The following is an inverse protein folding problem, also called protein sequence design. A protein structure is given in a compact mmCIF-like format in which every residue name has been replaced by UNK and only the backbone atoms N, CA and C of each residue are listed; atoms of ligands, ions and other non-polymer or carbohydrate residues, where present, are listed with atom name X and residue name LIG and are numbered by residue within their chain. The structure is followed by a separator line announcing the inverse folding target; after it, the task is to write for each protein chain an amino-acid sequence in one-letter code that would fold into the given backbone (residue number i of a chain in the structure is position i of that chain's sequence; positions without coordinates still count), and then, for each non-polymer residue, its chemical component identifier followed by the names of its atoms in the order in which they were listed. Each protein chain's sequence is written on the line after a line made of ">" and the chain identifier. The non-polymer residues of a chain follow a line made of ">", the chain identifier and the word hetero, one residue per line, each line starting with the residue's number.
data_IF_525614906656
#
_entry.id   IF_525614906656
#
_cell.length_a   1.000
_cell.length_b   1.000
_cell.length_c   1.000
_cell.angle_alpha   90.00
_cell.angle_beta   90.00
_cell.angle_gamma   90.00
#
_symmetry.space_group_name_H-M   'P 1'
#
loop_
_entity.id
_entity.type
_entity.pdbx_description
1 polymer ?
#
# COMPACT_ATOMS: atom_id res chain seq x y z
N UNK A 1 -12.95 11.23 23.59
CA UNK A 1 -12.61 10.53 21.97
C UNK A 1 -13.24 10.35 21.05
N UNK A 2 -12.10 10.76 19.84
CA UNK A 2 -12.96 10.59 18.03
C UNK A 2 -12.34 9.73 17.66
N UNK A 3 -12.87 9.59 16.28
CA UNK A 3 -12.13 8.59 14.93
C UNK A 3 -12.30 9.32 13.36
N UNK A 4 -11.47 9.73 13.21
CA UNK A 4 -11.63 10.54 11.76
C UNK A 4 -11.25 9.72 10.49
N UNK A 5 -12.19 9.07 9.91
CA UNK A 5 -11.42 8.79 8.36
C UNK A 5 -11.87 9.83 7.37
N UNK A 6 -10.89 10.55 7.12
CA UNK A 6 -10.61 11.34 5.80
C UNK A 6 -10.21 11.13 4.58
N UNK A 7 -11.41 10.39 3.82
CA UNK A 7 -10.80 9.65 2.49
C UNK A 7 -11.12 10.79 0.98
N UNK A 8 -10.02 11.61 0.96
CA UNK A 8 -10.19 12.43 -0.03
C UNK A 8 -9.89 12.12 -1.42
N UNK A 9 -10.92 12.54 -2.33
CA UNK A 9 -11.06 12.24 -3.44
C UNK A 9 -9.82 12.42 -4.22
N UNK A 10 -9.07 13.41 -3.84
CA UNK A 10 -7.85 13.91 -4.29
C UNK A 10 -6.73 12.94 -4.22
N UNK A 11 -5.55 13.02 -4.78
CA UNK A 11 -5.40 13.58 -5.78
C UNK A 11 -5.78 12.32 -7.27
N UNK A 12 -6.75 11.83 -7.37
CA UNK A 12 -7.34 10.69 -8.18
C UNK A 12 -7.99 11.30 -9.61
N UNK A 13 -7.67 11.39 -10.51
CA UNK A 13 -7.85 11.76 -11.50
C UNK A 13 -9.42 11.21 -12.03
N UNK A 14 -10.04 12.44 -12.30
CA UNK A 14 -9.48 13.46 -12.90
C UNK A 14 -9.41 14.81 -11.87
N UNK A 15 -8.33 14.88 -12.35
CA UNK A 15 -7.86 16.61 -11.00
C UNK A 15 -8.44 17.50 -11.67
N UNK A 16 -9.58 18.11 -10.74
CA UNK A 16 -10.28 19.06 -10.89
C UNK A 16 -9.74 20.15 -9.63
N UNK A 17 -9.10 20.87 -9.80
CA UNK A 17 -8.54 22.01 -8.29
C UNK A 17 -9.77 22.96 -8.33
N UNK A 18 -10.07 23.03 -7.14
CA UNK A 18 -10.51 24.48 -6.42
C UNK A 18 -9.93 25.87 -7.34
N UNK A 19 -10.64 26.34 -7.29
CA UNK A 19 -10.35 27.59 -8.32
C UNK A 19 -9.21 28.78 -7.20
N UNK A 20 -9.39 28.16 -6.07
CA UNK A 20 -8.48 29.26 -5.67
C UNK A 20 -6.89 28.12 -5.87
N UNK A 21 -6.69 27.36 -5.92
CA UNK A 21 -5.95 26.50 -6.60
C UNK A 21 -5.09 26.54 -7.86
N UNK A 22 -6.31 26.39 -8.95
CA UNK A 22 -5.96 26.22 -10.26
C UNK A 22 -4.77 27.23 -10.94
N UNK A 23 -4.27 26.87 -11.45
CA UNK A 23 -2.98 27.30 -12.37
C UNK A 23 -1.94 28.23 -11.28
N UNK A 24 -1.63 27.60 -10.27
CA UNK A 24 -1.13 28.44 -9.25
C UNK A 24 0.70 27.42 -9.55
N UNK A 25 0.49 26.22 -9.21
CA UNK A 25 1.51 25.29 -9.47
C UNK A 25 2.28 24.67 -10.44
N UNK A 26 3.90 25.49 -10.30
CA UNK A 26 4.99 25.13 -11.00
C UNK A 26 4.68 23.77 -12.04
N UNK A 27 4.08 22.81 -11.20
CA UNK A 27 4.01 21.42 -11.88
C UNK A 27 2.35 21.07 -12.10
N UNK A 28 1.95 22.30 -13.03
CA UNK A 28 0.62 22.06 -13.74
C UNK A 28 -1.00 21.84 -12.26
N UNK A 29 -1.80 21.06 -13.12
CA UNK A 29 -2.61 20.86 -12.18
C UNK A 29 -2.75 19.97 -11.94
N UNK A 30 -1.93 18.65 -11.47
CA UNK A 30 -1.64 17.65 -10.85
C UNK A 30 -0.95 18.49 -9.21
N UNK A 31 -0.08 19.23 -9.46
CA UNK A 31 0.36 20.06 -8.14
C UNK A 31 -0.63 21.10 -7.64
N UNK A 32 -1.40 22.28 -8.40
CA UNK A 32 -2.56 22.62 -8.13
C UNK A 32 -3.16 21.61 -7.23
N UNK A 33 -4.18 20.59 -7.50
CA UNK A 33 -4.37 19.25 -6.42
C UNK A 33 -3.76 19.01 -5.39
N UNK A 34 -2.19 18.81 -5.43
CA UNK A 34 -1.34 18.09 -4.25
C UNK A 34 -1.16 19.40 -3.52
N UNK A 35 -1.68 20.79 -3.85
CA UNK A 35 -1.64 22.05 -2.85
C UNK A 35 -2.95 22.07 -2.26
N UNK A 36 -3.99 21.67 -3.13
CA UNK A 36 -4.73 21.92 -2.30
C UNK A 36 -5.11 20.53 -1.40
N UNK A 37 -4.96 19.69 -1.23
CA UNK A 37 -4.55 18.71 -0.18
C UNK A 37 -3.86 19.06 1.13
N UNK A 38 -2.79 19.54 0.76
CA UNK A 38 -1.85 20.28 1.76
C UNK A 38 -2.55 21.28 2.25
N UNK A 39 -3.59 22.48 1.90
CA UNK A 39 -3.82 22.76 2.38
C UNK A 39 -5.32 22.65 3.46
N UNK A 40 -5.76 21.45 2.87
CA UNK A 40 -6.96 20.59 3.68
C UNK A 40 -6.38 20.33 5.13
N UNK A 41 -5.47 19.55 4.51
CA UNK A 41 -4.59 18.97 5.80
C UNK A 41 -4.20 20.10 6.75
N UNK A 42 -3.11 21.24 6.32
CA UNK A 42 -3.55 22.20 6.86
C UNK A 42 -4.68 22.69 8.11
N UNK A 43 -5.77 22.71 7.02
CA UNK A 43 -7.09 23.05 7.89
C UNK A 43 -7.22 22.82 8.85
N UNK A 44 -7.02 20.87 8.95
CA UNK A 44 -7.07 19.76 10.03
C UNK A 44 -6.48 20.07 10.91
N UNK A 45 -4.91 20.11 10.93
CA UNK A 45 -4.20 20.57 12.13
C UNK A 45 -4.77 22.18 12.59
N UNK A 46 -4.68 22.67 12.26
CA UNK A 46 -5.50 24.36 12.29
C UNK A 46 -6.49 24.08 13.66
N UNK A 47 -7.33 23.46 13.25
CA UNK A 47 -8.57 22.87 13.78
C UNK A 47 -8.61 22.13 15.45
N UNK A 48 -7.42 21.06 15.06
CA UNK A 48 -7.01 20.59 16.41
C UNK A 48 -6.44 21.17 16.86
N UNK A 49 -5.38 22.31 16.95
CA UNK A 49 -4.87 23.09 17.72
C UNK A 49 -5.87 24.12 18.49
N UNK A 50 -6.97 24.87 17.46
CA UNK A 50 -8.26 25.44 18.15
C UNK A 50 -8.68 24.76 19.08
N UNK A 51 -9.04 23.48 19.17
CA UNK A 51 -9.77 22.47 20.03
C UNK A 51 -8.90 22.01 21.22
N UNK A 52 -7.39 22.75 21.19
CA UNK A 52 -6.57 22.11 22.49
C UNK A 52 -6.50 20.76 22.12
N UNK A 53 -6.64 19.92 20.95
CA UNK A 53 -6.61 18.59 21.45
C UNK A 53 -5.65 17.49 20.55
N UNK A 54 -4.56 18.83 20.16
CA UNK A 54 -3.67 18.37 19.25
C UNK A 54 -2.98 17.72 19.63
N UNK A 55 -2.27 18.00 20.95
CA UNK A 55 -0.84 17.03 21.50
C UNK A 55 -2.04 15.92 22.17
N UNK A 56 -2.90 15.54 21.82
CA UNK A 56 -3.42 14.28 22.75
C UNK A 56 -4.20 13.52 21.17
N UNK A 57 -3.83 13.78 19.64
CA UNK A 57 -4.12 13.11 18.52
C UNK A 57 -3.45 12.76 17.73
N UNK A 58 -3.55 11.64 17.42
CA UNK A 58 -2.24 10.62 15.96
C UNK A 58 -3.15 11.39 14.63
N UNK A 59 -2.24 11.73 14.30
CA UNK A 59 -2.69 12.00 12.47
C UNK A 59 -1.82 11.44 11.99
N UNK A 60 -2.38 10.41 10.84
CA UNK A 60 -1.75 9.93 9.61
C UNK A 60 -2.12 10.34 9.03
N UNK A 61 -1.31 10.72 7.83
CA UNK A 61 -1.22 11.08 6.44
C UNK A 61 -0.54 9.53 5.54
N UNK A 62 -1.31 9.12 4.51
CA UNK A 62 -1.01 8.02 3.73
C UNK A 62 -1.60 8.16 2.46
N UNK A 63 -0.79 7.76 1.18
CA UNK A 63 -1.21 7.47 -0.06
C UNK A 63 -2.13 5.80 -0.29
N UNK A 64 -2.86 5.31 -1.09
CA UNK A 64 -3.41 4.27 -0.81
C UNK A 64 -2.32 3.37 -1.98
N UNK A 65 -1.50 4.11 -2.98
CA UNK A 65 -0.79 3.39 -3.82
C UNK A 65 -0.01 4.72 -4.46
N UNK A 66 0.85 4.59 -5.29
CA UNK A 66 1.83 4.87 -5.95
C UNK A 66 0.96 6.02 -7.11
N UNK A 67 2.20 7.03 -7.75
CA UNK A 67 1.66 7.98 -8.54
C UNK A 67 1.33 7.06 -9.96
N UNK A 68 -0.03 7.69 -10.67
CA UNK A 68 0.08 7.08 -11.79
C UNK A 68 0.11 7.46 -13.00
N UNK A 69 1.41 6.88 -13.76
CA UNK A 69 2.26 7.24 -14.21
C UNK A 69 1.71 7.30 -15.74
N UNK A 70 0.47 6.62 -16.30
CA UNK A 70 0.48 6.59 -17.79
C UNK A 70 -0.81 7.97 -18.18
N UNK A 71 -0.93 9.22 -16.96
CA UNK A 71 -1.54 10.40 -17.04
C UNK A 71 -0.61 11.38 -17.66
N UNK A 72 -0.72 12.66 -18.32
CA UNK A 72 0.05 13.55 -18.39
C UNK A 72 0.02 14.54 -17.39
N UNK A 73 0.85 15.31 -16.99
CA UNK A 73 1.43 15.90 -15.69
C UNK A 73 1.75 15.00 -14.61
N UNK A 74 1.49 13.45 -14.31
CA UNK A 74 1.32 13.13 -13.22
C UNK A 74 2.61 13.36 -12.68
N UNK A 75 2.61 12.89 -10.79
CA UNK A 75 3.73 12.95 -10.21
C UNK A 75 4.71 12.14 -10.29
N UNK A 76 5.65 11.62 -9.45
CA UNK A 76 6.80 10.90 -9.42
C UNK A 76 7.01 10.05 -8.66
N UNK A 77 7.45 8.69 -8.44
CA UNK A 77 7.79 7.78 -7.31
C UNK A 77 9.67 7.72 -7.40
N UNK A 78 10.15 8.68 -8.26
CA UNK A 78 11.90 8.41 -8.24
C UNK A 78 12.08 8.54 -6.82
N UNK A 79 13.27 7.97 -6.78
CA UNK A 79 14.13 6.75 -7.56
C UNK A 79 13.79 5.74 -7.37
N UNK A 80 12.54 5.15 -6.88
CA UNK A 80 11.30 3.88 -6.80
C UNK A 80 11.27 3.90 -8.32
N UNK A 81 10.68 2.21 -8.56
CA UNK A 81 10.68 1.72 -10.17
C UNK A 81 9.25 1.95 -10.29
N UNK A 82 8.32 2.54 -11.35
CA UNK A 82 7.03 2.52 -11.98
C UNK A 82 6.49 3.46 -10.77
N UNK A 83 5.25 2.77 -11.03
CA UNK A 83 3.77 3.30 -10.15
C UNK A 83 2.74 2.73 -9.87
N UNK A 84 1.26 3.32 -9.69
CA UNK A 84 0.43 2.78 -9.47
C UNK A 84 0.19 1.14 -10.74
N UNK A 85 -0.91 0.67 -10.34
CA UNK A 85 -0.95 -0.95 -10.91
C UNK A 85 0.37 -2.33 -11.05
N UNK A 86 1.09 -1.46 -10.50
CA UNK A 86 2.63 -2.57 -10.10
C UNK A 86 2.61 -2.98 -9.00
N UNK A 87 3.60 -3.64 -9.25
CA UNK A 87 4.41 -4.34 -7.67
C UNK A 87 5.36 -4.10 -7.71
N UNK A 88 5.87 -2.67 -8.60
CA UNK A 88 7.23 -2.45 -8.23
C UNK A 88 7.35 -1.22 -6.83
N UNK A 89 8.75 -0.94 -6.65
CA UNK A 89 8.54 -0.33 -5.32
C UNK A 89 7.76 0.95 -5.25
N UNK A 90 7.80 1.60 -6.48
CA UNK A 90 7.03 3.02 -6.69
C UNK A 90 5.49 2.99 -7.44
N UNK A 91 5.16 1.74 -7.49
CA UNK A 91 3.79 1.47 -7.11
C UNK A 91 2.77 0.93 -5.74
N UNK A 92 3.85 0.57 -4.83
CA UNK A 92 3.23 -0.08 -3.44
C UNK A 92 3.79 0.72 -2.11
N UNK A 93 5.12 1.13 -2.50
CA UNK A 93 5.87 2.21 -1.37
C UNK A 93 5.13 3.80 -1.66
N UNK A 94 4.31 3.98 -0.34
CA UNK A 94 3.53 5.18 -0.42
C UNK A 94 4.10 6.35 0.32
N UNK A 95 4.01 7.07 0.35
CA UNK A 95 4.33 8.75 1.22
C UNK A 95 3.39 8.03 2.38
N UNK A 96 4.20 8.06 3.81
CA UNK A 96 3.18 8.24 5.05
C UNK A 96 3.95 9.47 6.04
N UNK A 97 3.50 9.74 6.57
CA UNK A 97 3.49 11.16 7.58
C UNK A 97 2.47 10.34 8.79
N UNK A 98 3.33 10.93 9.84
CA UNK A 98 2.44 10.53 11.36
C UNK A 98 2.96 11.53 12.34
N UNK A 99 2.17 12.33 12.78
CA UNK A 99 2.02 13.38 13.35
C UNK A 99 1.25 12.89 15.56
N UNK A 100 2.32 13.00 16.07
CA UNK A 100 1.66 13.16 17.29
C UNK A 100 2.69 14.23 18.39
N UNK A 101 2.80 14.90 18.50
CA UNK A 101 3.82 15.76 19.49
C UNK A 101 4.21 15.26 20.68
N UNK A 102 3.36 14.88 22.15
CA UNK A 102 3.84 14.44 22.79
C UNK A 102 4.20 12.62 22.69
N UNK A 103 4.35 12.37 21.88
CA UNK A 103 4.06 10.96 21.95
C UNK A 103 5.40 10.60 20.40
N UNK A 104 5.63 10.81 19.38
CA UNK A 104 6.37 10.87 18.20
C UNK A 104 7.42 12.17 18.21
N UNK A 105 8.47 11.46 18.51
CA UNK A 105 9.81 12.47 18.23
C UNK A 105 9.56 13.36 16.67
N UNK A 106 9.78 14.52 17.00
CA UNK A 106 9.88 15.26 15.75
C UNK A 106 10.90 15.39 14.67
N UNK A 107 10.91 15.24 13.39
CA UNK A 107 11.91 14.60 12.67
C UNK A 107 12.02 13.24 11.85
N UNK A 108 11.57 12.67 13.24
CA UNK A 108 12.03 11.06 13.00
C UNK A 108 11.42 10.83 12.31
N UNK A 109 12.73 9.58 11.32
CA UNK A 109 12.80 8.68 10.22
C UNK A 109 12.55 7.45 10.68
N UNK A 110 11.51 6.43 10.22
CA UNK A 110 11.76 5.27 10.57
C UNK A 110 11.29 4.41 9.12
N UNK A 111 12.12 3.70 8.74
CA UNK A 111 12.77 2.88 7.75
C UNK A 111 12.65 1.07 8.10
N UNK A 112 11.46 0.56 8.93
CA UNK A 112 10.95 -0.17 9.16
C UNK A 112 9.90 -0.25 7.64
N UNK A 113 9.16 -1.54 7.41
CA UNK A 113 8.28 -2.28 6.75
C UNK A 113 7.23 -1.96 7.42
N UNK A 114 6.28 -1.48 6.71
CA UNK A 114 5.01 -1.23 7.32
C UNK A 114 4.06 -1.17 6.03
N UNK A 115 2.53 -1.24 6.61
CA UNK A 115 1.91 -1.23 6.14
C UNK A 115 0.22 -0.72 6.36
N UNK A 116 -0.82 -0.51 5.38
CA UNK A 116 -2.21 -0.10 5.93
C UNK A 116 -2.51 -0.98 6.68
N UNK A 117 -2.29 -2.12 6.42
CA UNK A 117 -2.66 -3.39 7.54
C UNK A 117 -2.58 -3.42 8.75
N UNK A 118 -1.34 -2.37 9.47
CA UNK A 118 -0.96 -2.28 10.63
C UNK A 118 -1.60 -1.25 11.41
N UNK A 119 -2.83 -0.18 11.21
CA UNK A 119 -3.58 0.60 11.54
C UNK A 119 -4.57 -0.21 12.24
N UNK A 120 -4.91 -1.28 12.00
CA UNK A 120 -6.09 -1.46 13.06
C UNK A 120 -5.68 -2.25 14.34
N UNK A 121 -4.24 -3.22 14.51
CA UNK A 121 -3.54 -3.44 15.71
C UNK A 121 -3.22 -2.27 16.50
N UNK A 122 -2.30 -1.28 15.64
CA UNK A 122 -2.16 -0.14 16.26
C UNK A 122 -3.53 0.53 17.26
N UNK A 123 -4.37 0.91 16.53
CA UNK A 123 -5.62 1.66 16.92
C UNK A 123 -6.29 0.87 17.93
N UNK A 124 -6.44 -0.69 17.95
CA UNK A 124 -6.62 -1.20 18.67
C UNK A 124 -5.87 -1.35 20.25
N UNK A 125 -4.65 -1.11 20.05
CA UNK A 125 -3.82 -0.49 21.48
C UNK A 125 -3.85 0.93 21.68
N UNK A 126 -3.96 1.69 21.29
CA UNK A 126 -4.56 3.22 21.86
C UNK A 126 -5.35 3.15 22.04
N UNK A 127 -6.84 2.20 21.93
CA UNK A 127 -8.15 2.94 22.07
C UNK A 127 -8.48 2.05 23.36
N UNK A 128 -7.49 0.82 23.63
CA UNK A 128 -7.85 -0.22 24.61
C UNK A 128 -8.58 -1.35 24.07
N UNK A 129 -9.03 -1.31 22.50
CA UNK A 129 -9.83 -2.33 22.09
C UNK A 129 -8.85 -3.59 21.80
N UNK A 130 -9.47 -4.80 21.97
CA UNK A 130 -9.11 -6.10 21.61
C UNK A 130 -8.97 -6.10 20.06
N UNK A 131 -7.60 -7.21 19.66
CA UNK A 131 -7.89 -7.60 18.33
C UNK A 131 -8.50 -7.98 17.83
N UNK A 132 -9.19 -8.50 16.49
CA UNK A 132 -9.87 -10.04 16.81
C UNK A 132 -9.54 -11.14 16.16
N UNK A 133 -9.49 -11.80 17.14
CA UNK A 133 -8.85 -13.09 17.66
C UNK A 133 -9.42 -14.40 17.09
N UNK A 134 -10.81 -14.44 16.44
CA UNK A 134 -11.59 -15.01 15.15
C UNK A 134 -10.77 -15.65 13.73
N UNK A 135 -9.95 -14.69 13.59
CA UNK A 135 -9.46 -14.91 12.10
C UNK A 135 -7.77 -14.22 12.50
N UNK A 136 -7.11 -14.41 11.43
CA UNK A 136 -5.91 -14.12 11.61
C UNK A 136 -6.01 -12.73 10.58
N UNK A 137 -4.83 -11.91 11.39
CA UNK A 137 -4.84 -10.35 11.24
C UNK A 137 -3.05 -10.00 11.13
N UNK A 138 -3.00 -9.95 9.55
CA UNK A 138 -1.67 -9.76 8.93
C UNK A 138 -0.98 -8.43 9.84
N UNK A 139 -1.57 -7.43 10.30
CA UNK A 139 -1.05 -6.23 10.32
C UNK A 139 -0.44 -6.59 12.12
N UNK A 140 0.78 -5.16 12.57
CA UNK A 140 1.26 -5.34 13.34
C UNK A 140 0.70 -4.03 14.48
N UNK A 141 1.01 -4.13 15.75
CA UNK A 141 0.81 -2.87 16.18
C UNK A 141 2.34 -1.95 16.13
N UNK A 142 2.42 -0.47 15.51
CA UNK A 142 3.76 -0.13 15.25
C UNK A 142 4.36 1.05 16.46
N UNK A 143 3.36 1.19 17.10
CA UNK A 143 3.38 2.16 18.52
C UNK A 143 4.96 1.81 19.13
N UNK A 144 5.32 1.05 19.15
CA UNK A 144 6.77 0.84 19.99
C UNK A 144 7.75 1.63 18.46
N UNK A 145 7.79 1.53 17.36
CA UNK A 145 8.68 2.22 16.66
C UNK A 145 8.56 3.73 16.70
N UNK A 146 7.19 3.92 16.60
CA UNK A 146 6.76 5.50 16.52
C UNK A 146 6.88 6.41 17.51
N UNK A 147 7.13 5.25 18.52
CA UNK A 147 7.48 6.30 20.02
C UNK A 147 9.10 6.54 20.07
N UNK A 148 9.69 6.08 19.19
CA UNK A 148 11.14 5.57 19.43
C UNK A 148 12.01 4.69 20.81
N UNK A 149 10.93 3.87 21.05
CA UNK A 149 11.99 2.96 21.47
C UNK A 149 12.38 1.81 20.71
N UNK A 150 13.84 1.67 21.78
CA UNK A 150 14.78 0.30 20.95
C UNK A 150 13.98 -0.81 20.69
N UNK A 151 13.40 -1.06 19.13
CA UNK A 151 13.25 -2.58 19.15
C UNK A 151 14.23 -3.33 17.83
N UNK A 152 14.67 -4.32 18.46
CA UNK A 152 15.55 -5.34 18.47
C UNK A 152 15.08 -5.98 16.80
N UNK A 153 13.92 -6.24 16.63
CA UNK A 153 13.03 -6.82 15.61
C UNK A 153 12.34 -5.77 14.61
N UNK A 154 12.01 -6.52 13.34
CA UNK A 154 11.99 -6.02 12.51
C UNK A 154 10.26 -6.06 12.69
N UNK A 155 9.54 -5.12 12.26
CA UNK A 155 8.19 -4.77 12.53
C UNK A 155 7.67 -6.17 11.20
N UNK A 156 7.91 -5.79 9.98
CA UNK A 156 7.76 -7.20 9.27
C UNK A 156 9.16 -7.66 8.70
N UNK A 157 9.52 -8.80 9.08
CA UNK A 157 10.61 -9.59 8.66
C UNK A 157 10.41 -9.81 7.14
N UNK A 158 9.49 -10.13 6.93
CA UNK A 158 8.52 -10.01 5.51
C UNK A 158 7.43 -9.64 5.05
N UNK A 159 7.13 -9.18 4.07
CA UNK A 159 6.09 -8.68 3.72
C UNK A 159 5.76 -9.06 2.28
N UNK A 160 4.23 -9.56 1.74
CA UNK A 160 3.70 -10.42 0.82
C UNK A 160 2.82 -9.55 0.23
N UNK A 161 3.22 -9.56 -1.09
CA UNK A 161 1.62 -8.75 -1.89
C UNK A 161 1.29 -10.53 -2.67
N UNK A 162 0.30 -11.22 -2.12
CA UNK A 162 -0.25 -12.19 -2.44
C UNK A 162 -0.46 -12.65 -3.98
N UNK A 163 0.80 -14.40 -4.74
CA UNK A 163 0.70 -14.14 -6.00
C UNK A 163 1.66 -13.35 -6.48
N UNK A 164 2.16 -12.69 -6.12
CA UNK A 164 3.20 -11.47 -7.10
C UNK A 164 4.76 -11.10 -6.50
N UNK A 165 4.81 -11.29 -5.55
CA UNK A 165 5.93 -10.47 -4.77
C UNK A 165 6.12 -11.00 -3.20
N UNK A 166 7.26 -11.15 -2.91
CA UNK A 166 7.71 -11.24 -1.18
C UNK A 166 8.64 -10.49 -1.27
N UNK A 167 8.94 -10.42 -0.38
CA UNK A 167 9.69 -8.63 -0.02
C UNK A 167 10.17 -9.13 1.84
N UNK A 168 11.81 -9.31 1.78
CA UNK A 168 12.31 -10.58 3.07
C UNK A 168 13.67 -9.50 3.53
N UNK A 169 13.07 -8.68 4.67
CA UNK A 169 14.23 -7.17 4.78
C UNK A 169 14.77 -6.68 3.82
N UNK A 170 15.96 -6.72 2.76
CA UNK A 170 16.42 -5.90 1.87
C UNK A 170 15.78 -6.23 0.50
N UNK A 171 15.95 -7.78 0.12
CA UNK A 171 15.56 -8.08 -1.12
C UNK A 171 13.97 -8.46 -1.07
N UNK A 172 13.89 -8.39 -2.49
CA UNK A 172 12.79 -8.85 -2.76
C UNK A 172 12.35 -9.58 -4.25
N UNK A 173 11.64 -10.63 -4.44
CA UNK A 173 11.51 -11.24 -5.16
C UNK A 173 10.15 -11.50 -6.08
N UNK A 174 9.97 -11.45 -7.41
CA UNK A 174 9.03 -11.58 -8.11
C UNK A 174 8.64 -12.76 -7.93
N UNK A 175 7.80 -13.53 -7.65
CA UNK A 175 7.21 -15.09 -8.57
C UNK A 175 6.23 -14.86 -9.17
N UNK A 176 5.77 -14.16 -9.86
CA UNK A 176 4.84 -13.41 -11.16
C UNK A 176 5.40 -12.73 -11.87
N UNK A 177 5.67 -12.94 -13.11
CA UNK A 177 6.18 -11.55 -14.05
C UNK A 177 5.08 -10.35 -13.71
N UNK A 178 5.61 -9.16 -13.84
CA UNK A 178 5.23 -8.10 -13.89
C UNK A 178 5.80 -7.08 -14.53
N UNK A 179 4.45 -6.33 -15.71
CA UNK A 179 5.28 -5.31 -16.71
C UNK A 179 4.81 -3.95 -16.19
N UNK A 180 5.88 -3.50 -16.53
CA UNK A 180 5.92 -2.38 -16.12
C UNK A 180 4.76 -1.11 -16.86
N UNK A 181 4.29 -0.06 -16.11
CA UNK A 181 3.17 0.66 -16.16
C UNK A 181 1.51 -0.01 -16.02
N UNK A 182 2.07 -1.29 -15.65
CA UNK A 182 0.27 -1.70 -14.92
C UNK A 182 0.00 -2.67 -15.90
N UNK A 183 -1.88 -2.66 -16.14
CA UNK A 183 -2.84 -3.41 -16.68
C UNK A 183 -2.93 -2.09 -17.87
N UNK A 184 -3.53 -2.52 -18.60
CA UNK A 184 -3.75 -1.25 -20.00
C UNK A 184 -2.48 -0.52 -20.58
N UNK A 185 -1.62 -0.40 -19.72
CA UNK A 185 -0.41 0.50 -20.61
C UNK A 185 0.44 -0.37 -21.56
N UNK A 186 0.57 -0.01 -22.31
CA UNK A 186 1.11 -0.71 -23.75
C UNK A 186 2.88 0.21 -23.08
N UNK A 187 3.48 -0.96 -22.68
CA UNK A 187 5.05 -0.72 -21.74
C UNK A 187 5.48 0.69 -22.62
N UNK A 188 5.61 2.12 -21.88
CA UNK A 188 6.48 2.98 -22.71
C UNK A 188 8.04 2.36 -23.07
N UNK A 189 8.06 2.66 -24.13
CA UNK A 189 9.78 2.15 -24.88
C UNK A 189 10.28 1.81 -24.06
N UNK A 190 11.49 1.18 -23.34
CA UNK A 190 12.56 0.92 -22.24
C UNK A 190 12.73 0.65 -21.17
N UNK A 191 11.18 0.45 -20.78
CA UNK A 191 11.30 0.26 -19.46
C UNK A 191 11.61 -2.01 -19.78
N UNK A 192 12.20 -2.04 -18.87
CA UNK A 192 12.06 -4.02 -18.73
C UNK A 192 11.27 -4.30 -17.37
N UNK A 193 10.54 -5.55 -18.29
CA UNK A 193 9.96 -6.66 -17.25
C UNK A 193 10.69 -7.05 -16.39
N UNK A 194 9.88 -7.17 -15.18
CA UNK A 194 10.49 -8.63 -14.07
C UNK A 194 9.90 -9.48 -14.48
N UNK A 195 10.82 -10.76 -15.15
CA UNK A 195 10.52 -12.18 -15.10
C UNK A 195 10.18 -12.63 -13.89
N UNK A 196 9.06 -13.49 -13.84
CA UNK A 196 9.17 -14.56 -12.49
C UNK A 196 10.15 -15.08 -12.29
N UNK A 197 10.68 -14.56 -10.96
CA UNK A 197 11.86 -15.91 -10.42
C UNK A 197 13.07 -13.80 -10.29
N UNK A 198 12.32 -13.17 -11.24
CA UNK A 198 13.73 -11.75 -10.69
C UNK A 198 13.45 -11.53 -8.88
N UNK A 199 15.12 -11.15 -9.11
CA UNK A 199 15.23 -10.66 -7.45
C UNK A 199 16.45 -9.34 -7.45
N UNK A 200 15.96 -8.55 -7.01
CA UNK A 200 16.17 -7.56 -6.42
C UNK A 200 16.80 -7.04 -5.11
N UNK A 201 17.57 -6.14 -4.46
CA UNK A 201 18.02 -5.63 -3.47
C UNK A 201 17.78 -4.12 -3.71
N UNK A 202 17.06 -4.11 -2.77
CA UNK A 202 15.73 -2.76 -2.64
C UNK A 202 16.70 -1.74 -1.66
N UNK A 203 17.57 -2.12 -1.45
CA UNK A 203 18.29 -1.33 -0.19
C UNK A 203 19.48 -0.51 -1.44
N UNK A 204 20.55 -1.63 -1.91
CA UNK A 204 20.98 -0.84 -3.08
C UNK A 204 20.94 -0.68 -4.12
N UNK A 205 19.26 -1.03 -4.38
CA UNK A 205 18.83 -0.59 -6.20
C UNK A 205 17.34 -0.71 -5.62
N UNK A 206 16.83 0.67 -5.47
CA UNK A 206 15.49 1.19 -5.03
C UNK A 206 14.56 1.15 -6.33
N UNK A 207 15.41 1.58 -7.24
CA UNK A 207 15.27 1.85 -8.68
C UNK A 207 13.88 -0.13 -9.55
N UNK A 208 14.80 -1.33 -8.87
CA UNK A 208 14.79 -2.52 -9.27
C UNK A 208 15.21 -2.60 -10.92
N UNK A 209 16.08 -2.59 -11.00
CA UNK A 209 16.72 -2.00 -12.72
C UNK A 209 17.78 -3.24 -12.21
N UNK A 210 18.56 -4.27 -11.46
CA UNK A 210 19.51 -4.84 -11.73
C UNK A 210 19.08 -6.52 -10.72
N UNK A 211 18.63 -7.12 -11.93
CA UNK A 211 17.87 -8.42 -11.44
C UNK A 211 19.45 -10.13 -11.37
N UNK A 212 19.51 -9.97 -9.92
CA UNK A 212 20.72 -10.47 -8.82
C UNK A 212 19.92 -12.07 -9.18
N UNK A 213 19.09 -12.88 -9.51
CA UNK A 213 18.34 -13.70 -9.37
C UNK A 213 19.46 -14.96 -9.22
N UNK A 214 20.41 -14.95 -10.39
CA UNK A 214 21.27 -16.09 -10.89
C UNK A 214 22.24 -15.57 -10.19
N UNK A 215 23.18 -14.49 -9.30
CA UNK A 215 23.97 -14.40 -8.43
C UNK A 215 23.58 -15.15 -6.88
N UNK A 216 21.95 -15.38 -6.68
CA UNK A 216 21.47 -15.85 -5.59
C UNK A 216 20.46 -16.88 -5.27
N UNK A 217 20.63 -17.94 -6.42
CA UNK A 217 19.84 -19.03 -6.52
C UNK A 217 19.13 -19.99 -5.07
N UNK A 218 19.46 -19.72 -4.26
CA UNK A 218 19.25 -20.40 -3.38
C UNK A 218 18.61 -19.19 -2.26
N UNK A 219 18.32 -18.03 -2.36
CA UNK A 219 17.69 -17.31 -1.73
C UNK A 219 15.92 -17.28 -2.59
N UNK A 220 16.29 -17.16 -3.98
CA UNK A 220 15.06 -17.31 -4.96
C UNK A 220 14.22 -18.54 -4.13
N UNK A 221 14.83 -19.82 -4.31
CA UNK A 221 14.32 -20.96 -3.76
C UNK A 221 13.43 -20.68 -2.81
N UNK A 222 14.24 -20.06 -1.61
CA UNK A 222 13.72 -19.71 0.01
C UNK A 222 12.49 -18.80 -0.39
N UNK A 223 12.58 -17.36 -1.03
CA UNK A 223 11.36 -16.56 -0.84
C UNK A 223 10.34 -17.32 -1.94
N UNK A 224 10.47 -18.21 -3.04
CA UNK A 224 9.74 -18.94 -3.72
C UNK A 224 8.62 -19.81 -2.81
N UNK A 225 9.47 -20.31 -2.13
CA UNK A 225 9.05 -21.30 -0.99
C UNK A 225 8.12 -20.68 0.67
N UNK A 226 8.73 -19.36 0.91
CA UNK A 226 7.90 -18.30 1.85
C UNK A 226 6.16 -17.90 1.25
N UNK A 227 6.35 -17.93 -0.03
CA UNK A 227 5.22 -17.18 -0.86
C UNK A 227 4.63 -18.69 -1.34
N UNK A 228 4.83 -20.23 -0.96
CA UNK A 228 4.23 -21.08 -1.39
C UNK A 228 3.36 -21.23 0.10
N UNK A 229 3.84 -21.29 0.95
CA UNK A 229 3.46 -21.41 2.68
C UNK A 229 2.46 -20.39 3.09
N UNK A 230 2.79 -18.92 2.25
CA UNK A 230 1.89 -17.93 2.39
C UNK A 230 0.54 -18.07 1.93
N UNK A 231 0.51 -18.78 0.46
CA UNK A 231 -0.08 -18.79 0.06
C UNK A 231 -1.39 -20.16 0.54
N UNK A 232 -0.68 -21.14 1.16
CA UNK A 232 -1.06 -21.94 1.90
C UNK A 232 -2.07 -21.35 2.90
N UNK A 233 -1.36 -21.03 4.13
CA UNK A 233 -2.17 -20.01 5.10
C UNK A 233 -3.48 -19.52 4.67
N UNK A 234 -3.08 -18.30 3.41
CA UNK A 234 -3.71 -17.21 3.21
C UNK A 234 -4.95 -18.11 2.98
N UNK A 235 -5.10 -19.54 2.00
CA UNK A 235 -6.22 -19.95 0.95
C UNK A 235 -6.92 -20.99 2.42
N UNK A 236 -6.09 -21.25 3.39
CA UNK A 236 -6.92 -22.16 4.76
C UNK A 236 -7.34 -20.99 5.18
N UNK A 237 -7.58 -19.43 5.48
CA UNK A 237 -7.98 -18.77 6.24
C UNK A 237 -8.80 -17.80 5.48
N UNK A 238 -9.31 -18.13 3.96
CA UNK A 238 -10.13 -17.41 3.28
C UNK A 238 -11.35 -16.87 3.96
N UNK A 239 -12.03 -15.88 4.36
CA UNK A 239 -13.40 -15.52 4.54
C UNK A 239 -13.73 -14.89 3.15
N UNK A 240 -15.38 -15.32 3.05
CA UNK A 240 -15.96 -14.25 2.37
C UNK A 240 -16.03 -12.92 2.66
N UNK A 241 -16.36 -12.27 2.07
CA UNK A 241 -16.72 -10.70 1.98
C UNK A 241 -18.38 -10.77 2.33
N UNK A 242 -18.41 -9.87 3.56
CA UNK A 242 -20.14 -9.85 4.36
C UNK A 242 -19.97 -11.57 5.16
N UNK A 243 -19.17 -12.31 5.72
CA UNK A 243 -19.28 -13.46 6.65
C UNK A 243 -20.13 -13.18 7.62
N UNK A 244 -21.74 -13.74 7.18
CA UNK A 244 -22.49 -13.48 8.87
C UNK A 244 -22.71 -15.29 9.16
N UNK A 245 -22.16 -15.20 10.69
CA UNK A 245 -22.15 -16.78 11.15
C UNK A 245 -23.80 -17.22 10.75
N UNK A 246 -24.07 -18.11 10.26
CA UNK A 246 -25.49 -19.05 10.35
C UNK A 246 -25.82 -19.04 8.88
N UNK A 247 -24.94 -18.26 7.64
CA UNK A 247 -25.59 -18.26 6.75
C UNK A 247 -24.70 -18.75 5.59
N UNK A 248 -23.80 -19.34 5.56
CA UNK A 248 -22.67 -19.77 4.96
C UNK A 248 -22.61 -20.19 3.97
N UNK A 249 -23.07 -21.59 3.32
CA UNK A 249 -23.03 -22.33 2.35
C UNK A 249 -23.96 -21.97 1.18
N UNK A 250 -25.38 -21.51 1.50
CA UNK A 250 -26.32 -20.40 0.58
C UNK A 250 -25.34 -19.65 0.24
N UNK A 251 -24.91 -18.51 0.78
CA UNK A 251 -24.37 -17.35 0.50
C UNK A 251 -22.68 -17.54 -0.40
N UNK A 252 -21.81 -18.42 0.02
CA UNK A 252 -20.98 -19.11 -0.98
C UNK A 252 -21.59 -19.78 -2.00
N UNK A 253 -22.54 -20.49 -2.28
CA UNK A 253 -22.78 -20.96 -3.83
C UNK A 253 -23.57 -19.79 -4.66
N UNK A 254 -24.13 -18.56 -3.99
CA UNK A 254 -24.46 -17.76 -4.79
C UNK A 254 -23.38 -16.94 -4.83
N UNK A 255 -22.74 -16.71 -4.54
CA UNK A 255 -21.17 -16.02 -4.78
C UNK A 255 -20.18 -16.56 -5.55
N UNK A 256 -20.11 -17.58 -6.13
CA UNK A 256 -19.58 -18.82 -6.95
C UNK A 256 -20.54 -18.77 -7.92
N UNK A 257 -21.66 -18.72 -8.30
CA UNK A 257 -22.78 -18.53 -8.93
C UNK A 257 -22.52 -16.82 -9.72
N UNK A 258 -22.37 -15.84 -8.85
CA UNK A 258 -22.30 -14.47 -9.49
C UNK A 258 -20.76 -14.39 -9.99
N UNK A 259 -19.67 -15.01 -9.89
CA UNK A 259 -18.35 -15.11 -10.19
C UNK A 259 -18.40 -15.24 -11.29
N UNK A 260 -19.45 -16.71 -11.46
CA UNK A 260 -19.26 -17.84 -12.83
C UNK A 260 -20.02 -16.48 -13.95
N UNK A 261 -20.72 -16.17 -13.50
CA UNK A 261 -22.17 -15.19 -14.28
C UNK A 261 -21.21 -13.68 -14.85
N UNK A 262 -19.78 -13.70 -13.87
CA UNK A 262 -19.21 -12.28 -14.19
C UNK A 262 -17.90 -12.78 -15.19
N UNK A 263 -17.42 -14.10 -14.77
CA UNK A 263 -16.50 -14.51 -16.25
C UNK A 263 -17.13 -14.93 -17.53
N UNK A 264 -18.53 -15.37 -17.31
CA UNK A 264 -18.98 -15.58 -18.60
C UNK A 264 -19.48 -14.21 -19.17
N UNK A 265 -19.66 -13.53 -18.50
CA UNK A 265 -19.83 -11.60 -18.98
C UNK A 265 -18.79 -11.06 -20.04
N UNK A 266 -17.76 -10.78 -19.02
CA UNK A 266 -16.45 -10.61 -19.29
C UNK A 266 -16.09 -11.39 -21.23
N UNK A 267 -16.46 -12.41 -20.94
CA UNK A 267 -15.63 -13.53 -22.48
C UNK A 267 -16.46 -13.53 -23.34
N UNK A 268 -18.13 -12.84 -23.08
CA UNK A 268 -18.85 -12.35 -23.90
C UNK A 268 -18.46 -11.54 -24.80
N UNK A 269 -17.47 -10.55 -23.66
CA UNK A 269 -17.56 -8.89 -24.42
C UNK A 269 -15.85 -9.43 -25.07
N UNK A 270 -15.64 -9.92 -25.32
CA UNK A 270 -13.76 -10.35 -25.50
C UNK A 270 -14.02 -10.74 -27.08
N UNK A 271 -15.52 -11.70 -27.20
CA UNK A 271 -15.49 -12.27 -28.72
C UNK A 271 -16.56 -11.07 -29.44
N UNK A 272 -16.53 -10.23 -29.01
CA UNK A 272 -17.06 -8.78 -30.14
C UNK A 272 -16.20 -8.02 -30.24
#
# INVERSE_FOLDING_TARGET
>A
PFFLYYASPLPHVKWIPHKDFAGKSKQGTYGDVIQEIDWQVGGLLETLDELGVSDNTLVVYASDNGPQLNVEGHGSASPLRDGKWTNFEGGIRVPCLMRWPEKIPAGSINNQITGIIDMLPTFCALSGAEVPTDRVIDGKNILPYLFGEEVKVPIHERFIVPGSTVRHGDWKLFVKAQNPGGKGTKGKQGRVPAEAGSLFDIKNDPGESTNLAAQHPELVKELQKEMKNFTTEFEANLRPIGWVEGNSEEKLATLKEFRQREKAGKAKKRKR
#
